data_IF_395727984903
#
_entry.id   IF_395727984903
#
_cell.length_a   1.000
_cell.length_b   1.000
_cell.length_c   1.000
_cell.angle_alpha   90.00
_cell.angle_beta   90.00
_cell.angle_gamma   90.00
#
_symmetry.space_group_name_H-M   'P 1'
#
loop_
_entity.id
_entity.type
_entity.pdbx_description
1 polymer ?
#
# COMPACT_ATOMS: atom_id res chain seq x y z
N UNK A 1 11.11 12.68 -6.16
CA UNK A 1 10.58 12.58 -6.25
C UNK A 1 9.30 12.33 -5.18
N UNK A 2 8.92 12.95 -4.19
CA UNK A 2 8.39 12.44 -2.85
C UNK A 2 6.92 11.95 -3.20
N UNK A 3 6.39 10.76 -2.47
CA UNK A 3 4.93 9.97 -2.70
C UNK A 3 3.88 10.76 -3.21
N UNK A 4 3.80 11.77 -2.70
CA UNK A 4 2.64 12.64 -2.67
C UNK A 4 2.80 13.70 -3.68
N UNK A 5 4.02 14.09 -4.34
CA UNK A 5 3.96 14.62 -6.11
C UNK A 5 3.18 13.92 -6.70
N UNK A 6 2.91 12.84 -7.08
CA UNK A 6 1.90 11.94 -7.92
C UNK A 6 0.84 11.85 -7.85
N UNK A 7 0.27 11.60 -6.17
CA UNK A 7 -0.95 12.10 -5.76
C UNK A 7 -1.88 13.40 -6.38
N UNK A 8 -0.83 14.30 -5.93
CA UNK A 8 -1.21 15.72 -6.07
C UNK A 8 -1.50 16.21 -7.90
N UNK A 9 -0.36 15.02 -8.38
CA UNK A 9 -0.20 15.79 -9.95
C UNK A 9 -1.62 15.44 -10.52
N UNK A 10 -1.84 13.73 -10.59
CA UNK A 10 -2.90 13.06 -10.82
C UNK A 10 -4.37 13.94 -10.78
N UNK A 11 -3.97 14.09 -9.42
CA UNK A 11 -5.51 14.69 -8.69
C UNK A 11 -5.29 16.39 -9.74
N UNK A 12 -4.36 16.87 -9.47
CA UNK A 12 -4.65 17.93 -10.42
C UNK A 12 -4.74 17.67 -11.93
N UNK A 13 -4.28 17.02 -12.42
CA UNK A 13 -4.50 16.41 -14.08
C UNK A 13 -6.27 16.03 -14.17
N UNK A 14 -6.66 15.26 -13.34
CA UNK A 14 -7.72 15.11 -13.80
C UNK A 14 -9.14 16.11 -13.34
N UNK A 15 -8.37 17.14 -12.39
CA UNK A 15 -9.43 18.39 -11.99
C UNK A 15 -9.34 19.10 -13.45
N UNK A 16 -8.27 19.59 -13.89
CA UNK A 16 -8.22 19.95 -15.27
C UNK A 16 -9.62 19.69 -16.53
N UNK A 17 -10.06 18.68 -16.07
CA UNK A 17 -10.85 17.64 -16.89
C UNK A 17 -12.32 18.55 -16.45
N UNK A 18 -13.40 19.26 -17.81
CA UNK A 18 -14.47 19.51 -16.77
C UNK A 18 -15.42 18.95 -16.97
N UNK A 19 -15.27 17.74 -17.44
CA UNK A 19 -16.47 16.56 -17.36
C UNK A 19 -16.30 15.58 -16.48
N UNK A 20 -14.68 15.85 -15.10
CA UNK A 20 -15.02 15.50 -13.60
C UNK A 20 -15.23 15.76 -12.75
N UNK A 21 -16.44 15.56 -12.28
CA UNK A 21 -16.93 16.16 -10.68
C UNK A 21 -15.19 15.68 -9.83
N UNK A 22 -14.97 17.03 -8.84
CA UNK A 22 -14.38 16.84 -7.87
C UNK A 22 -14.56 15.80 -6.60
N UNK A 23 -15.67 15.27 -6.42
CA UNK A 23 -16.34 14.41 -5.67
C UNK A 23 -15.59 13.27 -6.42
N UNK A 24 -15.79 12.79 -7.93
CA UNK A 24 -15.08 11.79 -8.29
C UNK A 24 -13.65 11.30 -7.93
N UNK A 25 -12.71 12.28 -8.22
CA UNK A 25 -11.50 13.00 -8.16
C UNK A 25 -11.26 12.41 -6.25
N UNK A 26 -11.82 13.37 -5.34
CA UNK A 26 -11.79 13.07 -3.94
C UNK A 26 -11.67 11.92 -3.66
N UNK A 27 -12.67 10.69 -3.67
CA UNK A 27 -12.78 9.85 -3.76
C UNK A 27 -12.02 8.99 -3.76
N UNK A 28 -11.42 8.73 -5.01
CA UNK A 28 -10.01 7.87 -5.47
C UNK A 28 -9.09 8.07 -5.02
N UNK A 29 -8.93 9.28 -4.57
CA UNK A 29 -7.63 9.69 -4.50
C UNK A 29 -7.18 9.52 -2.90
N UNK A 30 -8.18 8.45 -1.77
CA UNK A 30 -7.91 8.39 -0.44
C UNK A 30 -7.69 9.57 0.38
N UNK A 31 -8.46 11.13 0.12
CA UNK A 31 -7.81 11.93 0.93
C UNK A 31 -9.16 11.62 1.69
N UNK A 32 -8.62 11.90 2.86
CA UNK A 32 -9.52 12.20 4.38
C UNK A 32 -10.57 13.47 4.54
N UNK A 33 -11.93 13.53 3.88
CA UNK A 33 -12.20 14.18 4.19
C UNK A 33 -13.44 13.55 5.08
N UNK A 34 -13.74 13.55 6.36
CA UNK A 34 -14.76 13.54 7.57
C UNK A 34 -16.56 13.49 6.69
N UNK A 35 -16.79 12.02 6.41
CA UNK A 35 -18.32 11.91 6.54
C UNK A 35 -18.84 12.31 5.24
N UNK A 36 -18.57 12.96 4.70
CA UNK A 36 -19.18 13.29 3.06
C UNK A 36 -18.25 12.71 2.00
N UNK A 37 -17.02 12.45 2.15
CA UNK A 37 -16.14 11.35 1.64
C UNK A 37 -16.58 9.74 1.42
N UNK A 38 -17.38 9.51 2.10
CA UNK A 38 -17.78 8.35 2.59
C UNK A 38 -19.35 8.35 2.01
N UNK A 39 -20.23 9.49 2.20
CA UNK A 39 -21.62 9.72 1.84
C UNK A 39 -21.37 9.79 0.23
N UNK A 40 -20.02 9.99 -0.29
CA UNK A 40 -19.70 10.24 -2.25
C UNK A 40 -19.56 8.89 -2.43
N UNK A 41 -18.66 8.19 -1.41
CA UNK A 41 -18.43 6.82 -1.77
C UNK A 41 -19.75 5.45 -1.97
N UNK A 42 -20.49 6.11 -1.04
CA UNK A 42 -21.66 4.94 -1.08
C UNK A 42 -22.63 5.69 -2.00
N UNK A 43 -22.86 6.68 -2.82
CA UNK A 43 -23.71 7.06 -3.62
C UNK A 43 -22.94 7.43 -5.34
N UNK A 44 -21.55 7.51 -4.90
CA UNK A 44 -20.62 8.52 -6.45
C UNK A 44 -19.61 7.39 -6.76
N UNK A 45 -19.37 6.13 -6.63
CA UNK A 45 -18.48 5.29 -7.32
C UNK A 45 -19.43 4.40 -7.94
N UNK A 46 -19.43 4.20 -9.03
CA UNK A 46 -19.89 3.70 -9.95
C UNK A 46 -18.92 3.54 -10.95
N UNK A 47 -18.73 1.63 -11.66
CA UNK A 47 -17.66 1.58 -12.52
C UNK A 47 -17.97 2.32 -13.45
N UNK A 48 -18.68 3.78 -13.98
CA UNK A 48 -18.63 4.05 -15.08
C UNK A 48 -17.54 5.28 -14.77
N UNK A 49 -17.72 5.88 -13.41
CA UNK A 49 -17.29 6.74 -12.89
C UNK A 49 -15.47 6.06 -12.81
N UNK A 50 -15.46 5.39 -12.22
CA UNK A 50 -13.83 4.83 -12.24
C UNK A 50 -12.94 4.65 -14.03
N UNK A 51 -14.07 4.55 -15.21
CA UNK A 51 -13.54 4.58 -15.75
C UNK A 51 -13.41 5.83 -16.26
N UNK A 52 -14.18 6.51 -16.07
CA UNK A 52 -14.27 8.07 -16.48
C UNK A 52 -12.54 8.56 -15.98
N UNK A 53 -12.72 8.55 -14.83
CA UNK A 53 -11.34 8.93 -14.20
C UNK A 53 -10.29 8.79 -14.71
N UNK A 54 -9.75 7.24 -15.13
CA UNK A 54 -8.98 5.84 -15.16
C UNK A 54 -8.81 6.61 -16.68
N UNK A 55 -9.83 7.08 -17.57
CA UNK A 55 -9.56 7.46 -18.89
C UNK A 55 -8.92 8.92 -19.05
N UNK A 56 -9.48 10.02 -18.11
CA UNK A 56 -8.36 11.06 -17.99
C UNK A 56 -7.12 10.52 -17.58
N UNK A 57 -6.80 10.11 -16.54
CA UNK A 57 -5.63 9.77 -15.63
C UNK A 57 -4.62 9.00 -17.03
N UNK A 58 -5.36 8.21 -17.95
CA UNK A 58 -4.49 8.04 -19.15
C UNK A 58 -4.46 8.55 -20.18
N UNK A 59 -5.28 9.40 -19.98
CA UNK A 59 -4.41 11.00 -21.17
C UNK A 59 -5.87 10.80 -22.43
N UNK A 60 -6.81 10.48 -22.17
CA UNK A 60 -7.89 10.29 -23.16
C UNK A 60 -8.56 11.73 -22.54
N UNK A 61 -9.06 12.25 -23.95
CA UNK A 61 -9.55 13.29 -23.99
C UNK A 61 -11.44 13.77 -23.77
N UNK A 62 -11.93 12.75 -23.72
CA UNK A 62 -13.25 12.17 -23.94
C UNK A 62 -13.74 10.78 -22.81
N UNK A 63 -13.97 11.00 -21.30
CA UNK A 63 -14.26 9.96 -20.31
C UNK A 63 -15.71 9.94 -20.87
N UNK A 64 -16.31 10.46 -21.55
CA UNK A 64 -17.81 9.42 -21.90
C UNK A 64 -17.56 8.82 -22.67
N UNK A 65 -16.89 8.90 -23.90
CA UNK A 65 -16.37 8.02 -25.15
C UNK A 65 -16.28 6.51 -24.57
N UNK A 66 -16.41 5.53 -24.82
CA UNK A 66 -15.53 4.17 -24.82
C UNK A 66 -14.35 4.01 -25.02
N UNK A 67 -13.43 3.32 -24.26
CA UNK A 67 -11.85 2.71 -24.59
C UNK A 67 -11.96 1.44 -24.66
N UNK A 68 -11.94 0.63 -25.32
CA UNK A 68 -11.33 -0.60 -26.25
C UNK A 68 -9.88 -0.93 -25.34
N UNK A 69 -9.67 -1.04 -24.34
CA UNK A 69 -8.77 -1.73 -24.30
C UNK A 69 -8.20 -2.72 -25.01
N UNK A 70 -6.47 -2.73 -25.76
CA UNK A 70 -5.88 -4.10 -26.75
C UNK A 70 -6.34 -5.03 -26.20
N UNK A 71 -6.41 -6.35 -27.06
CA UNK A 71 -6.19 -7.67 -26.81
C UNK A 71 -5.88 -8.47 -27.87
N UNK A 72 -4.64 -9.38 -27.44
CA UNK A 72 -4.33 -9.94 -28.43
C UNK A 72 -5.55 -11.29 -29.41
N UNK A 73 -6.75 -11.19 -28.73
CA UNK A 73 -7.85 -12.11 -29.66
C UNK A 73 -8.29 -11.31 -30.74
N UNK A 74 -8.03 -9.91 -30.78
CA UNK A 74 -8.23 -9.07 -31.99
C UNK A 74 -7.30 -9.07 -32.89
N UNK A 75 -6.38 -10.06 -32.85
CA UNK A 75 -6.10 -11.15 -34.10
C UNK A 75 -6.21 -12.42 -34.38
N UNK A 76 -7.12 -12.81 -33.40
CA UNK A 76 -7.52 -13.84 -34.43
C UNK A 76 -8.19 -14.24 -35.55
N UNK A 77 -8.83 -13.51 -36.51
CA UNK A 77 -9.23 -13.06 -37.46
C UNK A 77 -8.09 -12.98 -38.45
N UNK A 78 -7.38 -11.94 -37.84
CA UNK A 78 -5.72 -11.63 -39.09
C UNK A 78 -4.63 -11.98 -38.77
N UNK A 79 -4.42 -13.28 -38.46
CA UNK A 79 -3.38 -14.17 -38.30
C UNK A 79 -3.55 -15.62 -38.71
N UNK A 80 -2.96 -16.37 -39.43
CA UNK A 80 -3.15 -17.74 -39.77
C UNK A 80 -3.17 -18.99 -37.99
N UNK A 81 -3.88 -19.39 -38.32
CA UNK A 81 -3.92 -20.64 -37.52
C UNK A 81 -2.57 -20.92 -36.26
N UNK A 82 -2.19 -20.83 -37.43
CA UNK A 82 -0.51 -21.68 -36.86
C UNK A 82 0.37 -20.30 -35.98
N UNK A 83 0.24 -18.85 -36.80
CA UNK A 83 0.43 -17.67 -36.31
C UNK A 83 0.07 -17.26 -34.91
N UNK A 84 -1.58 -17.31 -34.73
CA UNK A 84 -2.10 -17.60 -33.44
C UNK A 84 -1.74 -18.07 -32.36
N UNK A 85 -1.66 -19.58 -33.12
CA UNK A 85 -1.18 -20.56 -31.94
C UNK A 85 0.63 -20.23 -31.51
N UNK A 86 1.09 -19.72 -32.22
CA UNK A 86 2.38 -19.11 -31.96
C UNK A 86 2.23 -17.77 -30.83
N UNK A 87 1.44 -16.73 -30.99
CA UNK A 87 1.46 -16.10 -30.20
C UNK A 87 0.61 -16.25 -28.88
N UNK A 88 -0.17 -16.90 -28.97
CA UNK A 88 -0.72 -17.69 -27.29
C UNK A 88 0.15 -18.51 -26.71
N UNK A 89 0.84 -19.26 -27.43
CA UNK A 89 2.29 -19.65 -26.82
C UNK A 89 3.61 -19.19 -26.34
N UNK A 90 3.40 -17.82 -26.88
CA UNK A 90 4.52 -16.85 -26.12
C UNK A 90 4.21 -15.94 -25.25
N UNK A 91 2.79 -15.38 -25.41
CA UNK A 91 1.81 -15.27 -24.15
C UNK A 91 1.92 -16.07 -23.17
N UNK A 92 1.82 -17.37 -23.23
CA UNK A 92 2.00 -18.09 -22.04
C UNK A 92 3.18 -19.10 -21.48
N UNK A 93 4.27 -18.46 -22.18
CA UNK A 93 5.55 -18.57 -21.77
C UNK A 93 6.33 -17.41 -20.89
N UNK A 94 5.52 -15.98 -21.58
CA UNK A 94 5.71 -14.80 -20.94
C UNK A 94 5.40 -14.97 -19.49
N UNK A 95 4.37 -15.53 -18.96
CA UNK A 95 3.11 -15.04 -18.27
C UNK A 95 2.87 -16.50 -17.42
N UNK A 96 4.15 -17.47 -17.64
CA UNK A 96 4.23 -18.62 -16.64
C UNK A 96 4.50 -18.62 -15.08
N UNK A 97 4.42 -17.38 -15.10
CA UNK A 97 4.85 -17.24 -13.27
C UNK A 97 3.32 -16.73 -12.30
N UNK A 98 2.72 -16.56 -13.43
CA UNK A 98 1.22 -15.85 -12.93
C UNK A 98 -0.06 -16.48 -12.75
N UNK A 99 0.37 -17.64 -13.61
CA UNK A 99 -0.95 -18.82 -14.17
C UNK A 99 -0.70 -20.08 -14.07
N UNK A 100 -1.45 -20.97 -13.41
CA UNK A 100 -1.25 -22.49 -13.46
C UNK A 100 -1.19 -22.67 -12.08
N UNK A 101 -1.37 -22.09 -11.26
CA UNK A 101 -1.94 -22.05 -9.84
C UNK A 101 -2.80 -23.24 -9.14
N UNK A 102 -3.30 -23.99 -8.36
CA UNK A 102 -4.39 -24.97 -8.50
C UNK A 102 -5.30 -23.77 -7.48
N UNK A 103 -4.82 -22.65 -6.42
CA UNK A 103 -5.95 -22.28 -6.18
C UNK A 103 -6.07 -20.90 -7.10
N UNK A 104 -7.51 -21.09 -7.66
CA UNK A 104 -7.18 -20.15 -9.18
C UNK A 104 -7.40 -18.41 -8.26
N UNK A 105 -7.19 -18.25 -7.27
CA UNK A 105 -7.37 -17.00 -6.76
C UNK A 105 -5.74 -16.22 -6.56
N UNK A 106 -5.20 -17.13 -7.20
CA UNK A 106 -3.55 -16.29 -7.49
C UNK A 106 -3.16 -16.68 -8.90
N UNK A 107 -4.02 -16.55 -9.80
CA UNK A 107 -4.15 -16.28 -11.13
C UNK A 107 -4.39 -15.13 -11.37
N UNK A 108 -3.33 -14.79 -12.15
CA UNK A 108 -3.80 -13.33 -13.05
C UNK A 108 -5.22 -13.39 -14.04
N UNK A 109 -5.76 -13.07 -13.89
CA UNK A 109 -6.88 -13.23 -15.36
C UNK A 109 -6.31 -12.88 -16.32
N UNK A 110 -7.43 -13.64 -17.07
CA UNK A 110 -6.69 -14.11 -18.62
C UNK A 110 -6.50 -12.60 -19.29
N UNK A 111 -7.59 -11.76 -19.37
CA UNK A 111 -8.36 -10.69 -19.76
C UNK A 111 -7.17 -9.90 -19.76
N UNK A 112 -6.48 -9.89 -18.18
CA UNK A 112 -5.17 -8.87 -17.97
C UNK A 112 -4.35 -8.75 -18.41
N UNK A 113 -3.85 -10.78 -18.61
CA UNK A 113 -2.79 -11.12 -19.25
C UNK A 113 -2.45 -10.35 -20.84
N UNK A 114 -3.78 -11.05 -21.55
CA UNK A 114 -3.85 -10.48 -23.43
C UNK A 114 -4.17 -9.35 -23.24
N UNK A 115 -4.39 -8.03 -22.34
CA UNK A 115 -4.35 -6.80 -22.82
C UNK A 115 -2.92 -6.53 -22.18
N UNK A 116 -2.20 -6.93 -21.44
CA UNK A 116 -0.79 -6.40 -20.85
C UNK A 116 -0.01 -6.90 -21.89
N UNK A 117 -0.08 -8.00 -22.94
CA UNK A 117 0.68 -8.41 -23.85
C UNK A 117 0.28 -7.77 -25.16
N UNK A 118 -1.03 -7.28 -25.33
CA UNK A 118 -1.24 -6.67 -26.19
C UNK A 118 -0.68 -5.20 -26.52
N UNK A 119 -0.99 -4.85 -25.14
CA UNK A 119 0.03 -3.29 -24.72
C UNK A 119 1.04 -3.53 -25.26
N UNK A 120 2.16 -4.15 -24.87
CA UNK A 120 3.65 -4.66 -25.22
C UNK A 120 3.61 -4.68 -26.42
N UNK A 121 2.89 -5.62 -27.35
CA UNK A 121 3.35 -5.65 -28.72
C UNK A 121 3.08 -4.38 -29.08
N UNK A 122 1.84 -3.75 -28.81
CA UNK A 122 2.12 -2.20 -29.74
C UNK A 122 2.80 -1.36 -29.68
N UNK A 123 3.91 -1.42 -28.29
CA UNK A 123 4.65 -0.50 -28.40
C UNK A 123 6.10 -1.53 -28.38
N UNK A 124 6.52 -1.96 -29.37
CA UNK A 124 7.45 -2.94 -29.24
C UNK A 124 8.89 -1.89 -30.12
N UNK A 125 8.03 -1.43 -31.02
CA UNK A 125 8.70 -0.53 -32.05
C UNK A 125 9.54 0.50 -31.49
N UNK A 126 9.32 1.14 -30.57
CA UNK A 126 9.17 1.92 -30.23
C UNK A 126 10.14 1.68 -28.68
N UNK A 127 9.74 0.79 -28.13
CA UNK A 127 10.68 0.15 -27.13
C UNK A 127 12.07 -0.43 -27.94
N UNK A 128 12.29 -0.45 -28.95
CA UNK A 128 13.40 -1.26 -29.63
C UNK A 128 14.13 -0.10 -30.00
N UNK A 129 13.54 1.50 -30.74
CA UNK A 129 14.37 2.14 -31.06
C UNK A 129 14.96 3.02 -29.56
N UNK A 130 14.31 3.06 -28.82
CA UNK A 130 14.60 3.65 -27.05
C UNK A 130 15.87 3.10 -26.59
N UNK A 131 15.89 1.38 -27.27
CA UNK A 131 17.05 0.61 -26.83
C UNK A 131 18.42 0.93 -27.40
N UNK A 132 18.07 0.71 -28.32
CA UNK A 132 19.37 1.02 -29.82
C UNK A 132 20.04 2.90 -29.28
N UNK A 133 19.35 3.48 -28.49
CA UNK A 133 19.59 5.18 -28.26
C UNK A 133 20.71 4.47 -27.21
N UNK A 134 21.59 5.48 -27.03
CA UNK A 134 22.67 4.99 -26.05
C UNK A 134 22.25 5.54 -24.32
N UNK A 135 20.67 6.39 -24.46
CA UNK A 135 19.93 6.54 -23.39
C UNK A 135 18.91 5.46 -22.91
N UNK A 136 19.39 4.23 -23.38
CA UNK A 136 18.38 3.12 -22.85
C UNK A 136 18.63 2.68 -21.37
N UNK A 137 17.55 2.71 -20.72
CA UNK A 137 17.09 2.93 -19.33
C UNK A 137 17.57 1.41 -19.15
N UNK A 138 18.13 0.92 -17.91
CA UNK A 138 18.21 -0.74 -18.04
C UNK A 138 17.04 -1.80 -17.94
N UNK A 139 15.92 -0.82 -17.42
CA UNK A 139 14.63 -1.72 -17.91
C UNK A 139 14.01 -2.10 -19.40
N UNK A 140 14.20 -0.88 -20.15
CA UNK A 140 14.15 -1.54 -21.43
C UNK A 140 14.91 -2.50 -22.04
N UNK A 141 16.02 -2.35 -22.09
CA UNK A 141 17.06 -3.68 -21.74
C UNK A 141 16.52 -4.97 -21.10
N UNK A 142 16.22 -5.09 -19.97
CA UNK A 142 15.44 -6.40 -19.49
C UNK A 142 14.70 -6.67 -19.98
N UNK A 143 13.76 -5.60 -20.43
CA UNK A 143 12.57 -5.96 -21.03
C UNK A 143 12.22 -7.15 -22.44
N UNK A 144 13.32 -6.55 -23.66
CA UNK A 144 14.02 -6.95 -24.55
C UNK A 144 14.17 -8.39 -24.55
N UNK A 145 15.67 -8.19 -23.39
CA UNK A 145 16.08 -9.46 -23.00
C UNK A 145 14.72 -10.58 -22.57
N UNK A 146 14.05 -10.79 -21.74
CA UNK A 146 13.03 -11.54 -21.32
C UNK A 146 12.13 -12.03 -22.71
N UNK A 147 11.59 -10.59 -23.46
CA UNK A 147 10.84 -10.92 -24.22
C UNK A 147 11.62 -12.07 -25.81
N UNK A 148 13.23 -12.18 -25.95
CA UNK A 148 14.19 -12.45 -26.54
C UNK A 148 14.11 -14.03 -26.14
N UNK A 149 13.88 -13.95 -24.83
CA UNK A 149 13.84 -15.63 -23.67
C UNK A 149 12.60 -15.72 -24.29
N UNK A 150 11.93 -15.64 -24.03
CA UNK A 150 9.99 -16.06 -24.30
C UNK A 150 10.21 -16.68 -25.64
N UNK A 151 10.83 -15.87 -26.84
CA UNK A 151 10.57 -16.22 -27.85
C UNK A 151 11.36 -17.46 -28.42
N UNK A 152 13.05 -17.63 -28.16
CA UNK A 152 13.47 -18.62 -27.74
C UNK A 152 13.02 -19.52 -27.16
N UNK A 153 12.40 -19.42 -26.20
CA UNK A 153 11.91 -20.92 -25.38
C UNK A 153 10.73 -21.46 -26.64
N UNK A 154 9.60 -20.45 -27.07
CA UNK A 154 9.03 -20.66 -28.12
C UNK A 154 9.22 -21.34 -29.13
N UNK A 155 10.15 -20.73 -29.90
CA UNK A 155 10.75 -21.36 -30.86
C UNK A 155 10.88 -22.66 -30.95
N UNK A 156 11.68 -22.96 -29.81
CA UNK A 156 12.10 -24.02 -29.00
C UNK A 156 10.86 -25.70 -28.84
N UNK A 157 10.31 -25.36 -28.18
CA UNK A 157 8.36 -25.56 -27.87
C UNK A 157 8.05 -26.34 -29.48
N UNK A 158 7.90 -25.09 -30.04
CA UNK A 158 7.12 -25.41 -31.45
C UNK A 158 7.99 -25.52 -32.41
N UNK A 159 9.42 -25.59 -32.76
CA UNK A 159 9.57 -25.76 -33.75
C UNK A 159 9.71 -24.73 -34.69
N UNK A 160 9.16 -23.60 -34.18
CA UNK A 160 8.97 -22.15 -34.99
C UNK A 160 9.35 -21.14 -35.06
N UNK A 161 9.86 -20.18 -35.76
CA UNK A 161 10.77 -19.06 -36.07
C UNK A 161 10.18 -17.49 -35.97
N UNK A 162 9.69 -17.80 -34.81
CA UNK A 162 9.17 -16.71 -34.44
C UNK A 162 10.89 -15.52 -34.55
N UNK A 163 10.34 -14.37 -34.41
CA UNK A 163 11.35 -13.19 -34.40
C UNK A 163 10.71 -11.87 -33.82
N UNK A 164 11.72 -10.99 -32.94
CA UNK A 164 11.19 -9.82 -32.85
C UNK A 164 10.52 -8.62 -33.74
N UNK A 165 11.03 -9.31 -35.21
CA UNK A 165 10.32 -8.66 -36.33
C UNK A 165 8.60 -9.27 -36.51
N UNK A 166 8.71 -10.37 -35.70
CA UNK A 166 7.07 -11.22 -36.39
C UNK A 166 6.17 -10.35 -35.21
N UNK A 167 6.83 -10.25 -33.89
CA UNK A 167 6.28 -9.93 -32.83
C UNK A 167 5.92 -8.29 -33.11
N UNK A 168 6.73 -7.44 -33.33
CA UNK A 168 6.48 -5.97 -34.38
C UNK A 168 5.42 -5.87 -35.50
N UNK A 169 5.22 -7.19 -36.32
CA UNK A 169 3.96 -6.84 -37.13
C UNK A 169 2.44 -7.79 -36.56
N UNK A 170 2.85 -8.37 -35.54
CA UNK A 170 1.37 -8.32 -34.57
C UNK A 170 1.60 -7.05 -34.00
N UNK A 171 2.18 -5.98 -33.37
CA UNK A 171 2.38 -4.97 -32.45
C UNK A 171 1.51 -3.88 -33.70
N UNK A 172 1.78 -4.41 -34.89
CA UNK A 172 0.89 -3.19 -36.39
C UNK A 172 0.03 -3.36 -36.58
N UNK A 173 -0.73 -4.68 -36.53
CA UNK A 173 -2.20 -5.13 -36.29
C UNK A 173 -3.08 -4.52 -35.51
N UNK A 174 -2.27 -5.08 -34.37
CA UNK A 174 -2.74 -4.47 -32.68
C UNK A 174 -3.00 -3.05 -32.84
N UNK A 175 -1.97 -2.01 -32.96
CA UNK A 175 -2.20 -0.86 -33.20
C UNK A 175 -3.22 -0.34 -34.08
N UNK A 176 -3.44 -1.02 -35.22
CA UNK A 176 -4.24 -0.41 -35.95
C UNK A 176 -5.22 -0.70 -35.66
N UNK A 177 -5.83 -1.70 -35.51
CA UNK A 177 -7.49 -2.59 -34.81
C UNK A 177 -7.37 -1.55 -33.42
N UNK A 178 -6.68 -1.19 -32.61
CA UNK A 178 -6.90 -0.23 -31.44
C UNK A 178 -7.30 0.82 -31.74
N UNK A 179 -6.86 2.01 -32.74
CA UNK A 179 -6.70 2.75 -33.20
C UNK A 179 -8.41 3.02 -33.68
N UNK A 180 -8.55 2.11 -34.96
CA UNK A 180 -9.64 2.00 -35.66
C UNK A 180 -10.83 2.09 -34.53
N UNK A 181 -10.88 1.10 -33.66
CA UNK A 181 -11.87 1.20 -32.73
C UNK A 181 -11.85 2.35 -31.51
N UNK A 182 -10.81 2.75 -31.18
CA UNK A 182 -10.72 3.97 -30.59
C UNK A 182 -11.18 5.73 -31.05
N UNK A 183 -11.30 5.47 -33.05
CA UNK A 183 -10.77 6.88 -33.40
C UNK A 183 -11.57 7.76 -32.47
N UNK A 184 -12.56 8.03 -32.25
CA UNK A 184 -13.54 8.87 -31.46
C UNK A 184 -12.78 9.45 -30.05
N UNK A 185 -12.24 8.86 -29.65
CA UNK A 185 -10.83 9.20 -28.98
C UNK A 185 -9.58 10.04 -28.95
N UNK A 186 -9.12 9.52 -30.19
CA UNK A 186 -8.16 9.75 -30.66
C UNK A 186 -8.01 10.83 -31.69
N UNK A 187 -9.10 10.84 -32.13
CA UNK A 187 -9.09 12.30 -33.36
C UNK A 187 -9.16 13.89 -32.61
N UNK A 188 -9.01 13.79 -31.69
CA UNK A 188 -8.33 15.25 -31.31
C UNK A 188 -6.96 15.59 -30.86
N UNK A 189 -6.13 14.85 -30.77
CA UNK A 189 -5.09 14.74 -29.89
C UNK A 189 -3.74 15.16 -30.75
N UNK A 190 -3.71 16.24 -31.78
CA UNK A 190 -2.64 16.94 -32.58
C UNK A 190 -2.19 18.15 -32.40
N UNK A 191 -2.59 18.87 -31.01
CA UNK A 191 -2.44 20.05 -30.33
C UNK A 191 -2.35 20.03 -29.10
N UNK A 192 -0.56 19.28 -28.51
CA UNK A 192 0.21 20.10 -27.69
C UNK A 192 0.05 19.22 -26.09
N UNK A 193 0.15 18.18 -26.14
CA UNK A 193 -0.17 17.24 -25.02
C UNK A 193 0.53 16.38 -24.67
N UNK A 194 1.95 16.28 -25.50
CA UNK A 194 2.81 14.98 -25.49
C UNK A 194 4.01 15.00 -24.26
N UNK A 195 4.34 15.82 -24.00
CA UNK A 195 5.66 16.88 -23.29
C UNK A 195 5.10 15.99 -21.91
N UNK A 196 3.74 16.46 -21.52
CA UNK A 196 3.52 15.80 -19.99
C UNK A 196 2.86 14.70 -19.89
N UNK A 197 2.50 14.14 -21.15
CA UNK A 197 2.15 12.64 -20.60
C UNK A 197 3.54 11.49 -20.80
N UNK A 198 4.63 11.90 -21.32
CA UNK A 198 5.70 11.31 -21.54
C UNK A 198 6.81 11.40 -20.18
N UNK A 199 6.79 12.40 -19.82
CA UNK A 199 7.42 12.90 -18.28
C UNK A 199 6.96 12.09 -17.16
N UNK A 200 5.00 12.03 -17.46
CA UNK A 200 4.32 11.07 -16.93
C UNK A 200 4.92 9.64 -16.44
N UNK A 201 4.97 9.02 -17.35
CA UNK A 201 5.16 8.31 -18.23
C UNK A 201 6.56 7.54 -17.38
N UNK A 202 7.70 8.42 -18.14
CA UNK A 202 9.01 7.91 -17.30
C UNK A 202 9.35 8.34 -15.71
N UNK A 203 8.38 9.10 -15.36
CA UNK A 203 8.40 8.81 -14.05
C UNK A 203 8.01 7.88 -13.03
N UNK A 204 6.47 7.31 -13.86
CA UNK A 204 6.03 5.72 -13.24
C UNK A 204 6.31 4.69 -13.58
N UNK A 205 7.17 4.33 -14.54
CA UNK A 205 8.46 3.67 -15.39
C UNK A 205 9.94 3.54 -13.79
N UNK A 206 10.41 4.82 -13.96
CA UNK A 206 11.52 5.20 -12.90
C UNK A 206 10.97 4.51 -11.50
N UNK A 207 9.35 4.79 -11.02
CA UNK A 207 9.50 4.31 -9.94
C UNK A 207 8.96 2.72 -9.70
N UNK A 208 8.90 2.49 -10.85
CA UNK A 208 8.40 0.56 -10.47
C UNK A 208 9.97 0.01 -10.72
N UNK A 209 10.90 0.54 -11.64
CA UNK A 209 12.33 0.37 -10.95
C UNK A 209 12.54 0.40 -9.50
N UNK A 210 11.77 1.24 -9.01
CA UNK A 210 13.25 1.56 -7.35
C UNK A 210 11.94 0.71 -6.49
N UNK A 211 10.96 0.37 -7.08
CA UNK A 211 10.38 -0.38 -5.78
C UNK A 211 10.71 -2.35 -6.36
N UNK A 212 11.10 -2.36 -8.02
CA UNK A 212 11.70 -3.70 -8.35
C UNK A 212 12.79 -4.07 -7.46
N UNK A 213 13.95 -3.26 -7.12
CA UNK A 213 15.18 -2.76 -6.90
C UNK A 213 14.91 -2.94 -5.24
N UNK A 214 13.88 -2.89 -4.77
CA UNK A 214 13.39 -2.87 -3.21
C UNK A 214 13.12 -4.47 -3.17
N UNK A 215 12.10 -4.67 -3.84
CA UNK A 215 11.82 -6.38 -3.77
C UNK A 215 12.92 -7.08 -3.84
N UNK A 216 13.77 -6.70 -4.75
CA UNK A 216 14.79 -7.73 -4.97
C UNK A 216 16.13 -7.46 -4.08
N UNK A 217 16.38 -6.71 -3.17
CA UNK A 217 16.87 -6.68 -1.82
C UNK A 217 16.25 -6.99 -0.92
N UNK A 218 15.18 -6.82 -0.72
CA UNK A 218 14.26 -8.01 0.33
C UNK A 218 14.16 -9.34 -0.19
N UNK A 219 14.17 -10.00 -1.44
CA UNK A 219 14.68 -11.49 -1.63
C UNK A 219 15.94 -11.77 -0.84
N UNK A 220 17.10 -10.91 -1.35
CA UNK A 220 18.25 -11.19 -0.92
C UNK A 220 18.60 -11.60 0.54
N UNK A 221 18.14 -10.53 1.22
CA UNK A 221 18.16 -10.16 3.11
C UNK A 221 17.51 -11.70 3.29
N UNK A 222 16.33 -11.82 2.63
CA UNK A 222 15.54 -13.39 2.63
C UNK A 222 16.21 -14.53 2.68
N UNK A 223 17.36 -14.58 1.58
CA UNK A 223 18.24 -15.62 1.30
C UNK A 223 19.50 -15.73 2.25
N UNK A 224 19.88 -14.27 2.72
CA UNK A 224 20.95 -14.67 3.45
C UNK A 224 20.47 -15.03 5.33
N UNK A 225 19.46 -14.82 5.46
CA UNK A 225 18.68 -15.25 6.32
C UNK A 225 18.65 -16.86 6.76
N UNK A 226 18.36 -17.71 5.59
CA UNK A 226 18.04 -18.81 5.12
C UNK A 226 19.24 -19.39 5.44
N UNK A 227 20.53 -18.76 4.89
CA UNK A 227 22.13 -19.23 4.84
C UNK A 227 22.63 -19.49 6.16
N UNK A 228 22.15 -19.39 7.37
CA UNK A 228 22.59 -19.35 8.54
C UNK A 228 23.13 -20.40 9.08
N UNK A 229 23.82 -21.23 9.87
CA UNK A 229 23.90 -22.70 10.26
C UNK A 229 23.17 -22.52 11.26
N UNK A 230 22.76 -23.71 11.98
CA UNK A 230 22.11 -23.34 13.56
C UNK A 230 22.83 -23.61 14.58
N UNK A 231 22.94 -22.55 15.43
CA UNK A 231 23.55 -22.76 16.81
C UNK A 231 22.63 -23.88 17.65
N UNK A 232 23.39 -24.00 18.52
CA UNK A 232 23.31 -25.43 19.69
C UNK A 232 22.44 -24.95 20.83
N UNK A 233 21.19 -25.78 21.06
CA UNK A 233 20.42 -25.75 22.06
C UNK A 233 21.16 -26.42 23.22
N UNK A 234 20.96 -25.36 24.29
CA UNK A 234 20.25 -26.67 25.78
C UNK A 234 19.14 -27.12 26.36
N UNK A 235 18.83 -27.91 26.30
CA UNK A 235 17.52 -28.64 27.06
C UNK A 235 17.51 -28.63 28.30
N UNK A 236 17.20 -27.86 28.85
CA UNK A 236 15.63 -28.40 30.49
C UNK A 236 14.99 -27.54 31.11
N UNK A 237 13.62 -27.25 31.32
CA UNK A 237 13.13 -28.82 31.59
C UNK A 237 11.24 -28.05 31.46
N UNK A 238 11.01 -29.42 30.68
CA UNK A 238 10.15 -30.16 31.75
C UNK A 238 8.26 -29.84 32.42
N UNK A 239 7.25 -29.92 32.12
CA UNK A 239 6.16 -30.27 32.18
C UNK A 239 5.45 -29.20 33.39
N UNK A 240 3.95 -29.67 32.54
CA UNK A 240 2.79 -29.59 33.39
C UNK A 240 1.73 -29.10 32.86
N UNK A 241 0.88 -28.98 31.93
CA UNK A 241 -0.72 -30.20 32.09
C UNK A 241 -1.69 -29.27 31.21
N UNK A 242 -2.27 -29.81 30.60
CA UNK A 242 -3.58 -29.38 29.81
C UNK A 242 -4.82 -29.47 30.70
N UNK A 243 -6.06 -28.94 30.99
CA UNK A 243 -6.59 -29.62 30.39
C UNK A 243 -7.98 -28.42 29.10
N UNK A 244 -8.36 -28.92 27.69
CA UNK A 244 -9.14 -28.79 27.00
C UNK A 244 -10.21 -28.26 28.08
N UNK A 245 -10.93 -27.40 27.69
CA UNK A 245 -12.54 -27.16 27.29
C UNK A 245 -12.89 -26.84 25.89
N UNK A 246 -13.95 -27.69 25.49
CA UNK A 246 -13.97 -27.12 24.02
C UNK A 246 -15.37 -25.91 23.59
N UNK A 247 -15.06 -25.41 22.42
CA UNK A 247 -15.89 -24.70 21.46
C UNK A 247 -16.88 -24.03 21.88
N UNK A 248 -17.46 -22.38 21.70
CA UNK A 248 -18.37 -22.27 20.47
C UNK A 248 -18.11 -21.09 20.73
N UNK A 249 -17.99 -20.17 19.42
CA UNK A 249 -17.83 -18.55 19.00
C UNK A 249 -17.12 -18.29 18.13
N UNK A 250 -18.07 -17.96 16.89
CA UNK A 250 -17.67 -17.89 15.30
C UNK A 250 -16.63 -16.41 16.14
N UNK A 251 -15.67 -16.01 14.77
CA UNK A 251 -15.19 -14.81 14.98
C UNK A 251 -15.46 -13.51 14.36
N UNK A 252 -16.12 -12.49 14.83
CA UNK A 252 -16.72 -11.57 13.91
C UNK A 252 -15.26 -10.96 13.00
N UNK A 253 -15.32 -11.38 11.72
CA UNK A 253 -14.71 -10.15 10.63
C UNK A 253 -14.97 -9.29 11.16
N UNK A 254 -13.96 -8.31 11.00
CA UNK A 254 -13.78 -6.82 11.08
C UNK A 254 -12.59 -6.09 10.33
N UNK A 255 -12.75 -5.05 9.32
CA UNK A 255 -11.47 -5.24 8.34
C UNK A 255 -10.76 -3.71 8.84
N UNK A 256 -9.38 -4.79 8.74
CA UNK A 256 -7.94 -3.48 9.22
C UNK A 256 -8.31 -2.10 9.03
N UNK A 257 -9.13 -1.43 8.05
CA UNK A 257 -8.75 -0.39 7.40
C UNK A 257 -9.11 0.85 8.76
N UNK A 258 -10.06 0.44 9.68
CA UNK A 258 -10.37 1.46 10.54
C UNK A 258 -9.83 1.88 11.96
N UNK A 259 -8.60 1.17 11.76
CA UNK A 259 -7.64 0.84 13.25
C UNK A 259 -6.37 2.47 12.94
N UNK A 260 -6.42 3.32 12.28
CA UNK A 260 -5.49 4.44 11.51
C UNK A 260 -5.80 5.89 12.28
N UNK A 261 -7.16 6.39 12.70
CA UNK A 261 -7.92 7.59 12.49
C UNK A 261 -8.13 7.40 14.48
N UNK A 262 -8.15 6.44 14.75
CA UNK A 262 -8.93 6.44 16.84
C UNK A 262 -7.58 6.42 17.71
N UNK A 263 -7.68 7.11 18.52
CA UNK A 263 -6.54 7.32 19.60
C UNK A 263 -6.35 5.40 19.79
N UNK A 264 -6.78 4.80 20.06
CA UNK A 264 -6.78 2.77 20.49
C UNK A 264 -5.96 2.77 19.27
N UNK A 265 -5.92 3.12 17.90
CA UNK A 265 -5.35 2.82 16.57
C UNK A 265 -4.06 3.63 16.55
N UNK A 266 -4.05 4.85 16.99
CA UNK A 266 -2.53 5.73 17.21
C UNK A 266 -1.72 4.91 17.79
N UNK A 267 -2.13 4.07 19.23
CA UNK A 267 -1.46 3.11 19.96
C UNK A 267 -0.75 2.17 19.49
N UNK A 268 -1.75 1.57 19.05
CA UNK A 268 -1.12 0.42 18.25
C UNK A 268 -0.49 0.61 17.29
N UNK A 269 -0.51 1.45 16.05
CA UNK A 269 0.38 2.08 15.02
C UNK A 269 1.52 2.36 15.71
N UNK A 270 1.96 2.74 17.14
CA UNK A 270 3.44 3.47 17.42
C UNK A 270 3.65 2.57 18.08
N UNK A 271 3.48 1.04 18.65
CA UNK A 271 3.98 -0.31 18.68
C UNK A 271 4.15 -1.05 17.81
N UNK A 272 3.23 -1.31 16.84
CA UNK A 272 3.29 -2.19 16.20
C UNK A 272 4.38 -1.70 14.40
N UNK A 273 4.79 -0.48 14.19
CA UNK A 273 5.29 0.10 13.56
C UNK A 273 6.54 0.60 14.00
N UNK A 274 7.01 0.39 15.30
CA UNK A 274 8.40 0.87 16.10
C UNK A 274 8.78 2.24 15.64
N UNK A 275 7.30 3.06 15.64
CA UNK A 275 7.10 5.05 15.47
C UNK A 275 8.44 5.46 16.40
N UNK A 276 8.79 4.87 17.19
CA UNK A 276 10.26 5.35 18.02
C UNK A 276 11.32 5.59 17.43
N UNK A 277 11.69 4.15 16.79
CA UNK A 277 12.81 4.22 15.58
C UNK A 277 13.42 5.07 14.80
N UNK A 278 14.05 5.71 14.64
CA UNK A 278 14.73 6.79 13.83
C UNK A 278 14.28 7.17 12.37
N UNK A 279 13.40 7.96 11.74
CA UNK A 279 13.46 7.69 10.33
C UNK A 279 14.56 9.18 9.51
N UNK A 280 15.10 9.01 8.53
CA UNK A 280 15.34 10.30 7.67
C UNK A 280 14.47 11.17 6.96
N UNK A 281 14.48 12.17 7.73
CA UNK A 281 13.46 12.74 7.05
C UNK A 281 12.46 14.19 7.68
N UNK A 282 12.47 15.64 7.24
CA UNK A 282 12.22 16.96 8.13
C UNK A 282 10.46 16.34 8.47
N UNK A 283 9.65 15.72 7.41
CA UNK A 283 7.90 15.74 7.47
C UNK A 283 7.51 14.53 8.29
N UNK A 284 8.36 12.92 8.15
CA UNK A 284 8.64 11.84 8.99
C UNK A 284 9.01 12.38 10.51
N UNK A 285 9.79 13.28 10.32
CA UNK A 285 10.38 14.00 11.93
C UNK A 285 9.08 14.43 12.41
N UNK A 286 8.52 15.38 12.25
CA UNK A 286 7.35 16.31 12.37
C UNK A 286 5.87 14.99 12.51
N UNK A 287 5.86 14.48 11.92
CA UNK A 287 4.24 12.96 12.46
C UNK A 287 4.92 12.05 13.12
N UNK A 288 6.36 11.64 13.50
CA UNK A 288 6.89 10.92 14.77
C UNK A 288 6.65 12.41 15.67
N UNK A 289 6.57 13.49 16.04
CA UNK A 289 6.77 13.97 17.30
C UNK A 289 5.23 14.35 17.45
N UNK A 290 4.48 14.48 16.32
CA UNK A 290 3.22 14.20 17.10
C UNK A 290 2.42 13.23 17.22
N UNK A 291 2.62 12.26 16.97
CA UNK A 291 2.05 10.81 17.14
C UNK A 291 2.84 10.68 18.72
N UNK A 292 3.97 10.31 19.02
CA UNK A 292 4.48 10.77 20.12
C UNK A 292 4.12 11.50 21.25
N UNK A 293 3.87 12.58 21.29
CA UNK A 293 2.41 13.75 21.86
C UNK A 293 1.20 13.13 22.11
N UNK A 294 0.69 12.65 21.21
CA UNK A 294 -0.54 11.98 21.42
C UNK A 294 -0.31 10.86 22.51
N UNK A 295 0.49 9.80 22.29
CA UNK A 295 0.55 8.35 22.95
C UNK A 295 0.66 9.15 24.41
N UNK A 296 2.03 9.89 24.54
CA UNK A 296 2.54 10.50 25.76
C UNK A 296 0.93 11.16 26.70
N UNK A 297 0.42 12.11 26.37
CA UNK A 297 -1.39 12.43 26.77
C UNK A 297 -1.86 11.19 27.25
N UNK A 298 -2.26 10.47 26.12
CA UNK A 298 -2.86 9.06 26.43
C UNK A 298 -2.14 8.29 27.51
N UNK A 299 -1.10 7.82 27.55
CA UNK A 299 -0.68 7.47 29.07
C UNK A 299 -0.92 8.17 30.32
N UNK A 300 -0.48 9.53 30.72
CA UNK A 300 -0.60 10.47 31.21
C UNK A 300 -2.13 10.62 31.68
N UNK A 301 -3.28 10.54 30.83
CA UNK A 301 -4.57 10.47 31.29
C UNK A 301 -5.66 9.07 31.33
N UNK A 302 -4.45 8.09 31.14
CA UNK A 302 -5.15 6.68 31.70
C UNK A 302 -5.11 6.33 33.10
N UNK A 303 -4.54 7.14 33.68
CA UNK A 303 -5.12 6.94 35.25
C UNK A 303 -4.52 5.52 36.01
N UNK A 304 -4.57 4.71 35.65
CA UNK A 304 -4.21 2.86 35.69
C UNK A 304 -3.17 2.17 35.83
N UNK A 305 -3.21 1.46 36.25
CA UNK A 305 -1.83 0.23 36.41
C UNK A 305 -1.98 -0.33 34.63
N UNK A 306 -0.29 -0.11 34.21
CA UNK A 306 -0.45 -0.40 32.73
C UNK A 306 0.69 -1.58 32.54
N UNK A 307 1.09 -2.16 31.99
CA UNK A 307 2.05 -2.71 31.66
C UNK A 307 1.90 -2.95 29.96
N UNK A 308 3.11 -2.69 28.99
CA UNK A 308 3.17 -2.52 27.60
C UNK A 308 4.09 -4.41 27.22
N UNK A 309 3.36 -5.19 26.95
CA UNK A 309 4.24 -6.38 26.83
C UNK A 309 5.49 -6.01 25.78
N UNK A 310 6.21 -6.61 26.00
CA UNK A 310 7.05 -7.10 25.07
C UNK A 310 6.93 -7.11 23.41
N UNK A 311 7.47 -7.38 22.50
CA UNK A 311 7.26 -7.85 21.45
C UNK A 311 7.83 -9.58 21.68
N UNK A 312 7.40 -10.13 20.87
CA UNK A 312 7.69 -11.34 21.24
C UNK A 312 8.45 -11.83 19.85
N UNK A 313 9.80 -13.16 20.00
CA UNK A 313 10.36 -13.36 18.93
C UNK A 313 9.81 -14.03 18.33
N UNK A 314 10.42 -13.69 16.83
CA UNK A 314 9.66 -14.50 16.01
C UNK A 314 10.55 -15.54 15.61
N UNK A 315 10.29 -17.04 16.15
CA UNK A 315 10.29 -18.48 15.55
C UNK A 315 9.59 -18.66 14.68
N UNK A 316 10.15 -20.01 13.87
CA UNK A 316 9.25 -20.97 13.06
C UNK A 316 7.49 -21.24 14.27
N UNK A 317 6.00 -21.32 12.96
CA UNK A 317 4.96 -21.49 13.56
C UNK A 317 4.57 -21.11 14.56
N UNK A 318 5.43 -20.86 15.84
CA UNK A 318 4.67 -20.33 17.39
C UNK A 318 4.82 -19.12 17.07
N UNK A 319 5.88 -18.40 16.55
CA UNK A 319 6.28 -16.80 16.70
C UNK A 319 4.88 -16.07 15.70
N UNK A 320 3.79 -16.70 14.66
CA UNK A 320 2.80 -15.82 14.39
C UNK A 320 2.03 -15.97 15.25
N UNK A 321 1.54 -16.84 15.95
CA UNK A 321 0.59 -17.04 17.22
C UNK A 321 0.91 -16.04 18.22
N UNK A 322 2.06 -16.55 18.64
CA UNK A 322 2.83 -15.32 19.79
C UNK A 322 2.36 -14.04 19.28
N UNK A 323 2.79 -13.39 18.37
CA UNK A 323 2.99 -11.88 18.00
C UNK A 323 1.24 -11.63 17.66
N UNK A 324 0.63 -12.29 16.63
CA UNK A 324 -1.32 -11.69 16.76
C UNK A 324 -1.54 -11.97 18.21
N UNK A 325 -1.26 -12.71 19.53
CA UNK A 325 -1.99 -12.92 20.47
C UNK A 325 -1.13 -11.21 20.96
N UNK A 326 -0.15 -10.80 21.15
CA UNK A 326 0.43 -9.42 21.57
C UNK A 326 -0.59 -8.65 20.65
N UNK A 327 -0.38 -8.43 19.31
CA UNK A 327 -1.42 -7.19 18.94
C UNK A 327 -2.75 -7.30 19.63
N UNK A 328 -3.15 -8.31 19.97
CA UNK A 328 -4.70 -8.66 20.42
C UNK A 328 -4.50 -8.29 21.98
N UNK A 329 -3.74 -8.15 22.96
CA UNK A 329 -3.40 -7.73 24.30
C UNK A 329 -3.05 -6.38 24.22
N UNK A 330 -2.19 -5.35 23.29
CA UNK A 330 -1.71 -3.83 22.62
C UNK A 330 -3.08 -3.38 22.28
N UNK A 331 -4.31 -3.64 21.25
CA UNK A 331 -5.77 -3.80 20.97
C UNK A 331 -6.47 -3.34 22.19
N UNK A 332 -6.73 -4.38 23.10
CA UNK A 332 -7.46 -4.78 23.94
C UNK A 332 -7.19 -3.23 25.04
N UNK A 333 -5.87 -3.11 25.23
CA UNK A 333 -5.37 -2.04 26.25
C UNK A 333 -5.58 -0.84 25.63
N UNK A 334 -5.38 -0.52 24.02
CA UNK A 334 -5.86 1.05 22.86
C UNK A 334 -7.14 1.28 23.69
N UNK A 335 -8.19 0.27 23.38
CA UNK A 335 -9.28 0.49 23.74
C UNK A 335 -9.72 0.77 24.69
N UNK A 336 -9.52 0.27 25.77
CA UNK A 336 -9.48 1.09 27.62
C UNK A 336 -8.56 2.26 27.66
N UNK A 337 -7.82 2.14 27.02
CA UNK A 337 -6.89 4.10 27.47
C UNK A 337 -7.82 4.78 26.37
N UNK A 338 -8.34 5.06 25.37
CA UNK A 338 -9.41 5.44 24.79
C UNK A 338 -10.72 6.47 25.67
N UNK A 339 -11.07 4.93 26.09
CA UNK A 339 -12.68 4.89 26.56
C UNK A 339 -11.93 5.75 28.19
N UNK A 340 -10.93 5.79 28.75
CA UNK A 340 -10.53 6.06 30.09
C UNK A 340 -10.11 7.53 30.03
N UNK A 341 -9.19 7.71 28.74
CA UNK A 341 -8.73 9.43 28.19
C UNK A 341 -10.04 9.85 27.96
N UNK A 342 -11.46 9.89 27.25
CA UNK A 342 -12.63 10.41 26.85
C UNK A 342 -13.05 10.73 28.45
N UNK A 343 -13.04 9.72 29.09
CA UNK A 343 -13.63 10.10 30.69
C UNK A 343 -13.06 11.43 31.08
N UNK A 344 -11.92 10.79 31.77
CA UNK A 344 -10.98 12.10 31.87
C UNK A 344 -10.93 13.59 31.46
N UNK A 345 -10.97 13.55 29.91
CA UNK A 345 -11.10 14.75 29.28
C UNK A 345 -12.42 15.20 29.57
N UNK A 346 -13.52 14.70 29.83
CA UNK A 346 -14.86 14.73 29.94
C UNK A 346 -15.43 15.48 31.02
N UNK A 347 -14.41 14.71 32.80
CA UNK A 347 -14.44 15.15 33.92
C UNK A 347 -13.70 16.80 33.64
N UNK A 348 -13.01 16.83 33.20
CA UNK A 348 -12.17 18.26 33.16
C UNK A 348 -12.86 19.41 32.48
N UNK A 349 -13.67 19.37 31.18
CA UNK A 349 -14.19 19.44 30.60
C UNK A 349 -15.87 19.87 29.99
N UNK A 350 -16.24 19.14 30.10
CA UNK A 350 -17.72 18.12 29.56
C UNK A 350 -17.71 18.61 28.11
N UNK A 351 -16.47 18.45 27.52
CA UNK A 351 -17.12 18.23 25.61
C UNK A 351 -17.23 16.98 25.23
N UNK A 352 -17.79 16.59 24.25
CA UNK A 352 -17.39 15.43 23.51
C UNK A 352 -16.34 14.67 23.36
N UNK A 353 -16.87 12.91 23.17
CA UNK A 353 -15.08 12.34 23.34
C UNK A 353 -14.52 12.90 22.18
N UNK A 354 -13.07 12.65 21.90
CA UNK A 354 -12.41 13.16 21.31
C UNK A 354 -11.67 11.97 20.45
N UNK A 355 -11.39 11.59 19.40
CA UNK A 355 -11.23 10.46 18.23
C UNK A 355 -10.18 10.44 18.13
N UNK A 356 -9.50 11.78 17.73
CA UNK A 356 -8.10 11.85 16.87
C UNK A 356 -7.09 12.41 17.96
N UNK A 357 -5.56 12.03 17.78
CA UNK A 357 -4.99 12.56 18.33
C UNK A 357 -4.29 14.27 17.72
N UNK A 358 -4.50 14.41 16.85
CA UNK A 358 -4.49 16.14 16.62
C UNK A 358 -5.42 16.94 17.40
N UNK A 359 -6.67 16.50 17.28
CA UNK A 359 -7.78 16.78 18.82
C UNK A 359 -7.22 16.75 19.92
N UNK A 360 -6.70 15.42 20.59
CA UNK A 360 -6.29 15.37 21.52
C UNK A 360 -5.49 16.50 21.99
N UNK A 361 -4.00 16.35 21.57
CA UNK A 361 -3.29 17.65 21.72
C UNK A 361 -3.89 18.59 21.70
N UNK A 362 -4.78 19.29 20.81
CA UNK A 362 -5.39 20.50 20.57
C UNK A 362 -6.23 20.65 21.51
N UNK A 363 -7.00 20.04 22.47
CA UNK A 363 -7.49 19.79 23.74
C UNK A 363 -6.70 19.87 24.86
N UNK A 364 -5.57 19.04 25.02
CA UNK A 364 -4.65 19.09 26.11
C UNK A 364 -4.30 20.44 26.56
N UNK A 365 -3.67 21.02 24.92
CA UNK A 365 -2.83 22.45 25.41
C UNK A 365 -4.01 23.60 25.82
N UNK A 366 -5.25 23.21 25.63
CA UNK A 366 -6.10 23.98 26.21
C UNK A 366 -6.25 23.86 27.46
N UNK A 367 -6.78 22.48 27.72
CA UNK A 367 -6.70 22.21 29.25
C UNK A 367 -5.34 22.78 30.03
N UNK A 368 -4.30 22.57 30.03
CA UNK A 368 -3.34 23.13 30.79
C UNK A 368 -3.50 24.67 30.72
N UNK A 369 -3.88 25.62 29.78
CA UNK A 369 -4.11 27.22 30.04
C UNK A 369 -5.97 26.93 30.88
N UNK A 370 -6.60 26.50 31.29
CA UNK A 370 -8.13 26.47 31.20
C UNK A 370 -8.05 26.11 32.85
N UNK A 371 -7.23 24.76 33.42
CA UNK A 371 -7.58 24.09 34.25
C UNK A 371 -6.03 23.58 34.66
N UNK A 372 -5.10 24.53 35.15
CA UNK A 372 -3.93 24.29 35.35
C UNK A 372 -3.83 23.52 36.59
N UNK A 373 -4.27 23.54 37.47
CA UNK A 373 -4.16 22.51 38.55
C UNK A 373 -4.42 21.17 38.74
N UNK A 374 -5.70 20.89 37.97
CA UNK A 374 -6.01 19.65 37.60
C UNK A 374 -5.15 18.95 36.98
N UNK A 375 -4.52 19.68 35.74
CA UNK A 375 -4.05 19.12 34.72
C UNK A 375 -2.36 18.50 35.32
N UNK A 376 -1.94 19.35 36.33
CA UNK A 376 -1.14 19.25 37.40
C UNK A 376 -0.58 18.33 37.90
N UNK A 377 -1.66 18.04 38.59
CA UNK A 377 -2.14 17.10 40.33
C UNK A 377 -2.35 15.52 38.99
N UNK A 378 -3.24 15.45 37.87
CA UNK A 378 -2.86 14.22 36.92
C UNK A 378 -1.60 13.94 36.57
N UNK A 379 -0.68 15.12 35.98
CA UNK A 379 0.62 14.78 35.50
C UNK A 379 1.43 14.33 36.65
N UNK A 380 1.43 14.95 37.89
CA UNK A 380 1.70 14.45 39.65
C UNK A 380 1.57 12.85 39.53
N UNK A 381 0.38 12.88 39.69
CA UNK A 381 -0.35 11.16 39.64
C UNK A 381 0.36 10.27 38.89
N UNK A 382 0.43 10.28 37.91
CA UNK A 382 0.80 9.97 36.68
C UNK A 382 2.63 9.43 36.86
N UNK A 383 3.44 10.36 37.30
CA UNK A 383 5.20 10.55 37.78
C UNK A 383 4.89 9.45 38.78
N UNK A 384 4.10 9.45 40.16
CA UNK A 384 4.10 8.83 41.41
C UNK A 384 3.53 7.60 40.73
N UNK A 385 2.93 7.08 40.03
CA UNK A 385 2.52 5.66 39.59
C UNK A 385 3.52 4.72 38.28
N UNK A 386 4.22 5.78 37.93
CA UNK A 386 5.92 5.39 37.32
C UNK A 386 6.63 5.48 38.17
N UNK A 387 7.11 5.88 38.97
CA UNK A 387 7.80 5.66 40.26
C UNK A 387 7.88 4.78 41.23
N UNK A 388 6.37 4.58 41.28
CA UNK A 388 5.80 2.84 41.90
C UNK A 388 5.82 1.85 41.18
N UNK A 389 6.48 1.59 39.96
CA UNK A 389 6.69 0.87 39.37
C UNK A 389 5.05 0.10 38.36
N UNK A 390 4.11 1.13 38.36
CA UNK A 390 2.66 0.59 38.03
C UNK A 390 3.31 0.91 36.84
N UNK A 391 3.78 1.53 36.09
CA UNK A 391 3.51 1.77 34.76
C UNK A 391 4.60 1.25 33.99
N UNK A 392 4.97 -0.17 32.97
CA UNK A 392 5.84 -0.63 32.53
C UNK A 392 5.40 -0.68 31.19
N UNK A 393 6.65 -0.07 30.72
CA UNK A 393 6.64 -0.17 28.86
C UNK A 393 8.01 -1.11 28.58
N UNK A 394 7.86 -2.32 28.33
CA UNK A 394 8.10 -3.69 27.77
C UNK A 394 8.42 -3.47 26.44
N UNK A 395 8.41 -2.45 25.31
CA UNK A 395 8.23 -2.47 24.21
C UNK A 395 9.57 -1.92 23.80
N UNK A 396 9.52 -0.91 24.86
CA UNK A 396 10.06 0.06 23.35
C UNK A 396 11.66 0.31 25.11
N UNK A 397 12.70 0.39 24.16
CA UNK A 397 13.65 0.28 24.70
C UNK A 397 13.77 1.87 25.57
N UNK A 398 14.77 1.51 27.23
CA UNK A 398 14.29 2.65 28.26
C UNK A 398 15.22 3.86 27.33
N UNK A 399 16.41 3.82 26.63
CA UNK A 399 16.50 5.22 25.42
C UNK A 399 15.78 5.73 25.04
N UNK A 400 14.54 5.42 24.60
CA UNK A 400 13.42 5.50 24.21
C UNK A 400 12.42 6.01 24.96
N UNK A 401 12.45 5.26 25.66
CA UNK A 401 11.16 6.21 26.97
C UNK A 401 11.43 7.36 27.44
N UNK A 402 9.93 7.20 27.88
CA UNK A 402 9.94 9.05 27.81
C UNK A 402 10.38 9.74 29.44
N UNK A 403 11.36 10.64 29.09
CA UNK A 403 11.31 11.09 30.69
C UNK A 403 10.31 12.36 31.07
N UNK A 404 10.30 12.05 32.33
CA UNK A 404 9.71 13.57 32.88
C UNK A 404 9.75 14.66 32.41
N UNK A 405 10.95 15.13 32.18
CA UNK A 405 11.20 16.80 31.15
C UNK A 405 10.12 16.27 29.67
N UNK A 406 9.50 15.27 29.35
CA UNK A 406 8.74 14.96 28.15
C UNK A 406 7.42 14.87 28.71
N UNK A 407 7.21 15.32 29.54
CA UNK A 407 5.51 15.08 30.53
C UNK A 407 5.01 16.06 30.76
N UNK A 408 5.85 17.65 31.40
CA UNK A 408 5.73 18.68 31.32
C UNK A 408 5.55 19.65 30.39
#
# INVERSE_FOLDING_TARGET
>A
MTSHSIRRGAAAYANASPKLAIQWISTRGAWLLESLTKAFAYIGTTTKEDQSVAKVLAGYPSPDLPVVTPSIRDLQERLSALEYKQLITLRSELYRHVTGFHDVRFNVALEVIDATFAALLIHLEEVQTAAASSDGVTVVHRYLYELQRGVAATNARLGSSISLNTCCKWGGHLKAHWQAVNHGQIGNAVAGGDTLLVSTLENVLNQLVLVNEKLGRLEDTYRQLIAQPPFETPQRLLAQVHPRVAAAGTPPDTPAIAMTSTLAGCLLNWYTNHIWETVKGKKEQNKRADSKAAINIMLILYQKPLEIPAEPVRSHSDGETSYQQWKNALWTLAVAMDAAVNECLYALDQRKPTRKAASLRKRWKALKLTNPDAVQAIVAQFLQMKANGQVIDACTPETHLWKAKDLV
#
